data_IF_079669050681
#
_entry.id   IF_079669050681
#
_cell.length_a   1.000
_cell.length_b   1.000
_cell.length_c   1.000
_cell.angle_alpha   90.00
_cell.angle_beta   90.00
_cell.angle_gamma   90.00
#
_symmetry.space_group_name_H-M   'P 1'
#
loop_
_entity.id
_entity.type
_entity.pdbx_description
1 polymer ?
#
# COMPACT_ATOMS: atom_id res chain seq x y z
N UNK A 1 -9.82 14.14 8.62
CA UNK A 1 -9.99 13.33 7.72
C UNK A 1 -9.44 14.91 6.55
N UNK A 2 -8.04 14.65 6.10
CA UNK A 2 -7.66 15.57 4.87
C UNK A 2 -7.36 15.06 3.63
N UNK A 3 -7.58 15.41 2.75
CA UNK A 3 -6.80 15.10 1.13
C UNK A 3 -5.17 15.24 1.43
N UNK A 4 -4.67 14.10 1.20
CA UNK A 4 -3.10 14.17 1.31
C UNK A 4 -1.86 15.08 0.78
N UNK A 5 -2.59 15.90 -0.25
CA UNK A 5 -1.76 17.10 -0.86
C UNK A 5 -2.08 18.24 0.18
N UNK A 6 -3.69 18.85 0.60
CA UNK A 6 -4.08 19.49 1.16
C UNK A 6 -3.38 19.64 2.97
N UNK A 7 -3.44 19.10 3.32
CA UNK A 7 -2.38 18.17 4.41
C UNK A 7 -1.31 18.71 4.71
N UNK A 8 -0.27 18.38 3.39
CA UNK A 8 1.31 18.91 3.40
C UNK A 8 1.09 20.77 3.61
N UNK A 9 0.09 21.14 2.47
CA UNK A 9 0.37 22.48 2.44
C UNK A 9 -0.05 23.21 3.78
N UNK A 10 -0.69 22.31 4.74
CA UNK A 10 -1.29 23.02 6.58
C UNK A 10 -0.41 22.92 6.88
N UNK A 11 0.43 21.97 7.20
CA UNK A 11 1.07 21.08 8.59
C UNK A 11 2.61 20.95 7.68
N UNK A 12 3.18 21.12 6.62
CA UNK A 12 4.27 21.11 5.93
C UNK A 12 5.49 21.69 6.69
N UNK A 13 5.22 23.18 6.79
CA UNK A 13 5.75 24.45 7.52
C UNK A 13 6.16 23.92 8.97
N UNK A 14 5.67 23.59 9.75
CA UNK A 14 5.91 23.06 11.20
C UNK A 14 6.16 22.01 10.76
N UNK A 15 5.98 20.60 10.13
CA UNK A 15 6.86 19.71 10.00
C UNK A 15 8.58 19.88 9.54
N UNK A 16 8.63 20.49 8.68
CA UNK A 16 10.15 21.26 8.48
C UNK A 16 10.94 21.92 10.01
N UNK A 17 9.43 22.69 10.42
CA UNK A 17 10.58 23.58 11.71
C UNK A 17 10.65 23.06 13.03
N UNK A 18 9.96 22.08 13.22
CA UNK A 18 9.81 21.03 14.61
C UNK A 18 10.13 19.67 14.68
N UNK A 19 10.25 18.96 13.26
CA UNK A 19 10.81 17.69 13.33
C UNK A 19 9.40 16.79 13.16
N UNK A 20 8.09 17.20 13.90
CA UNK A 20 6.90 16.23 14.25
C UNK A 20 6.50 15.80 12.74
N UNK A 21 5.86 14.63 13.10
CA UNK A 21 5.79 13.47 12.00
C UNK A 21 3.87 14.21 11.52
N UNK A 22 3.51 14.45 10.53
CA UNK A 22 2.07 14.96 9.99
C UNK A 22 1.27 13.44 10.09
N UNK A 23 0.43 13.07 10.90
CA UNK A 23 -0.15 11.96 11.31
C UNK A 23 -1.86 12.42 10.71
N UNK A 24 -2.52 11.82 9.78
CA UNK A 24 -3.98 11.61 8.78
C UNK A 24 -4.31 10.68 8.77
N UNK A 25 -5.83 10.57 8.47
CA UNK A 25 -6.47 9.80 7.90
C UNK A 25 -7.34 9.81 6.60
N UNK A 26 -7.70 9.45 5.56
CA UNK A 26 -8.83 9.08 4.92
C UNK A 26 -10.16 8.60 5.18
N UNK A 27 -10.81 8.60 4.28
CA UNK A 27 -12.03 7.95 4.29
C UNK A 27 -11.92 6.33 4.78
N UNK A 28 -10.77 5.94 4.02
CA UNK A 28 -10.68 4.02 4.30
C UNK A 28 -10.20 3.21 5.27
N UNK A 29 -10.42 3.78 6.36
CA UNK A 29 -9.33 3.42 7.50
C UNK A 29 -8.57 2.78 7.70
N UNK A 30 -7.75 4.06 7.01
CA UNK A 30 -6.20 4.11 6.92
C UNK A 30 -5.24 5.04 8.04
N UNK A 31 -4.53 4.32 8.33
CA UNK A 31 -2.93 5.35 9.39
C UNK A 31 -2.25 5.61 8.45
N UNK A 32 -2.19 7.31 8.22
CA UNK A 32 -1.16 8.00 7.35
C UNK A 32 0.03 8.60 7.55
N UNK A 33 1.00 8.31 7.75
CA UNK A 33 2.58 8.92 8.10
C UNK A 33 2.86 9.82 6.87
N UNK A 34 3.13 10.76 7.27
CA UNK A 34 3.68 11.97 6.01
C UNK A 34 4.97 12.26 6.78
N UNK A 35 6.08 12.30 6.13
CA UNK A 35 7.56 12.84 6.72
C UNK A 35 8.82 13.05 4.78
N UNK A 36 9.10 14.49 5.48
CA UNK A 36 9.59 15.57 4.20
C UNK A 36 11.34 14.33 4.23
N UNK A 37 11.87 13.67 3.72
CA UNK A 37 13.03 13.34 3.54
C UNK A 37 14.14 13.63 4.12
N UNK A 38 14.17 15.48 4.31
CA UNK A 38 15.39 15.20 4.55
C UNK A 38 15.19 15.66 6.51
N UNK A 39 13.82 15.29 7.10
CA UNK A 39 14.08 15.46 8.17
C UNK A 39 13.82 14.50 8.71
N UNK A 40 13.62 13.17 8.57
CA UNK A 40 13.04 11.71 8.36
C UNK A 40 13.66 10.81 6.91
N UNK A 41 14.22 10.15 7.40
CA UNK A 41 14.90 9.27 6.04
C UNK A 41 13.66 8.60 5.90
N UNK A 42 13.48 7.85 4.32
CA UNK A 42 12.58 7.07 4.24
C UNK A 42 12.45 5.70 5.19
N UNK A 43 13.80 4.82 5.35
CA UNK A 43 14.64 3.92 6.49
C UNK A 43 13.51 4.21 7.44
N UNK A 44 13.50 5.49 8.01
CA UNK A 44 13.54 5.76 9.40
C UNK A 44 11.69 5.93 9.42
N UNK A 45 11.22 6.58 8.63
CA UNK A 45 9.78 6.98 8.27
C UNK A 45 8.96 5.12 8.08
N UNK A 46 9.66 4.46 7.34
CA UNK A 46 9.11 2.69 7.33
C UNK A 46 9.31 2.06 9.10
N UNK A 47 10.32 2.26 9.48
CA UNK A 47 10.34 1.76 10.87
C UNK A 47 9.32 2.14 11.72
N UNK A 48 8.91 3.63 11.89
CA UNK A 48 7.72 4.33 12.45
C UNK A 48 6.68 3.59 11.73
N UNK A 49 6.36 3.58 10.91
CA UNK A 49 4.99 3.27 10.34
C UNK A 49 5.19 1.63 10.68
N UNK A 50 6.28 0.30 11.03
CA UNK A 50 6.16 -0.67 11.32
C UNK A 50 6.01 -1.21 12.62
N UNK A 51 6.47 0.01 13.58
CA UNK A 51 5.81 0.34 15.09
C UNK A 51 4.28 0.56 15.25
N UNK A 52 4.17 1.37 14.43
CA UNK A 52 2.48 2.16 14.28
C UNK A 52 1.64 0.51 14.22
N UNK A 53 1.71 0.10 13.28
CA UNK A 53 1.12 -1.23 12.78
C UNK A 53 0.82 -1.62 13.89
N UNK A 54 2.04 -2.38 14.90
CA UNK A 54 1.86 -3.17 16.13
C UNK A 54 0.29 -2.21 16.76
N UNK A 55 0.35 -1.05 16.93
CA UNK A 55 -0.57 -0.64 17.30
C UNK A 55 -1.87 -0.66 17.11
N UNK A 56 -1.65 -0.22 15.78
CA UNK A 56 -3.21 0.29 14.56
C UNK A 56 -3.95 -1.33 14.63
N UNK A 57 -3.55 -2.62 15.00
CA UNK A 57 -4.29 -3.81 14.84
C UNK A 57 -4.75 -4.11 15.96
N UNK A 58 -4.32 -3.58 17.11
CA UNK A 58 -5.50 -3.38 18.05
C UNK A 58 -7.11 -2.39 17.87
N UNK A 59 -7.05 -1.52 16.68
CA UNK A 59 -7.74 -0.91 16.56
C UNK A 59 -8.62 -1.41 15.35
N UNK A 60 -8.04 -2.64 14.62
CA UNK A 60 -9.10 -2.95 13.46
C UNK A 60 -8.81 -2.27 11.83
N UNK A 61 -7.03 -1.02 12.02
CA UNK A 61 -7.21 -0.39 11.07
C UNK A 61 -6.45 -0.99 9.90
N UNK A 62 -7.10 -1.33 8.69
CA UNK A 62 -7.00 -2.10 7.87
C UNK A 62 -4.88 -1.83 7.16
N UNK A 63 -5.02 -0.47 6.91
CA UNK A 63 -3.55 -0.19 7.03
C UNK A 63 -2.76 0.83 7.59
N UNK A 64 -1.23 0.89 7.55
CA UNK A 64 -0.58 1.89 8.25
C UNK A 64 0.22 2.12 6.44
N UNK A 65 0.35 3.48 6.30
CA UNK A 65 1.02 4.10 5.02
C UNK A 65 1.98 5.22 5.02
N UNK A 66 3.46 5.02 4.78
CA UNK A 66 4.57 5.63 4.75
C UNK A 66 4.25 6.61 3.62
N UNK A 67 4.02 8.11 3.94
CA UNK A 67 3.65 9.17 2.56
C UNK A 67 4.87 9.97 2.42
N UNK A 68 6.30 9.53 2.38
CA UNK A 68 7.44 10.33 2.21
C UNK A 68 6.92 11.46 1.07
N UNK A 69 7.79 12.22 1.46
CA UNK A 69 7.78 14.09 0.37
C UNK A 69 9.21 14.67 0.18
N UNK A 70 9.06 15.51 -0.39
CA UNK A 70 10.15 16.69 -0.78
C UNK A 70 9.39 17.89 -1.31
N UNK A 71 10.72 18.83 -1.37
CA UNK A 71 10.36 20.16 -1.89
C UNK A 71 10.30 21.42 -0.64
N UNK A 72 9.43 22.15 -1.15
CA UNK A 72 9.12 23.75 -0.09
C UNK A 72 7.96 24.17 0.69
N UNK A 73 7.96 24.56 1.14
CA UNK A 73 6.48 25.42 1.47
C UNK A 73 5.82 25.65 0.52
N UNK A 74 4.34 25.59 -0.07
CA UNK A 74 3.87 25.54 -1.20
C UNK A 74 4.14 24.86 -2.78
N UNK A 75 5.00 24.02 -2.27
CA UNK A 75 5.24 23.42 -3.44
C UNK A 75 5.75 21.64 -3.00
N UNK A 76 5.05 21.04 -2.13
CA UNK A 76 5.22 20.37 -1.57
C UNK A 76 5.28 18.83 -2.41
N UNK A 77 6.04 17.89 -3.19
CA UNK A 77 5.61 16.65 -3.29
C UNK A 77 6.20 15.03 -3.25
N UNK A 78 4.67 14.18 -3.02
CA UNK A 78 4.84 13.07 -3.02
C UNK A 78 6.17 12.29 -3.84
N UNK A 79 7.16 11.72 -3.09
CA UNK A 79 8.14 10.72 -3.73
C UNK A 79 7.01 9.21 -3.88
N UNK A 80 7.73 8.29 -5.08
CA UNK A 80 7.21 7.19 -5.26
C UNK A 80 7.64 6.16 -3.76
N UNK A 81 8.37 6.76 -2.82
CA UNK A 81 8.69 5.80 -1.62
C UNK A 81 7.59 5.38 -0.78
N UNK A 82 6.76 5.48 -1.20
CA UNK A 82 5.42 5.54 -0.42
C UNK A 82 5.39 3.51 -0.44
N UNK A 83 5.17 3.31 0.77
CA UNK A 83 4.74 1.85 1.49
C UNK A 83 3.37 1.64 2.21
N UNK A 84 2.61 0.69 2.12
CA UNK A 84 1.55 0.00 2.58
C UNK A 84 2.19 -0.85 3.77
N UNK A 85 1.81 -0.92 5.08
CA UNK A 85 1.75 -1.84 6.00
C UNK A 85 0.27 -2.62 6.05
N UNK A 86 -0.16 -3.55 6.00
CA UNK A 86 -1.29 -3.84 5.74
C UNK A 86 -1.19 -4.49 6.92
N UNK A 87 -2.44 -4.64 7.43
CA UNK A 87 -2.77 -5.49 8.54
C UNK A 87 -3.13 -7.44 8.07
N UNK A 88 -2.87 -7.91 9.06
CA UNK A 88 -2.56 -9.44 8.50
C UNK A 88 -4.17 -9.63 8.72
N UNK A 89 -4.24 -10.58 8.00
CA UNK A 89 -5.71 -11.53 7.60
C UNK A 89 -6.28 -11.88 9.28
N UNK A 90 -7.08 -11.39 10.08
CA UNK A 90 -7.53 -11.74 11.09
C UNK A 90 -8.01 -13.27 11.44
N UNK A 91 -8.01 -14.06 10.19
CA UNK A 91 -8.74 -15.57 10.36
C UNK A 91 -7.71 -16.36 9.18
N UNK A 92 -7.88 -17.20 8.77
CA UNK A 92 -7.71 -18.38 7.83
C UNK A 92 -8.47 -17.50 6.54
N UNK A 93 -7.45 -17.66 5.76
CA UNK A 93 -7.49 -17.66 4.42
C UNK A 93 -7.69 -18.38 3.25
N UNK A 94 -7.65 -18.16 2.12
CA UNK A 94 -7.26 -19.00 0.74
C UNK A 94 -6.11 -19.32 0.47
N UNK A 95 -5.32 -18.33 0.53
CA UNK A 95 -4.08 -18.57 0.64
C UNK A 95 -2.73 -18.99 1.65
N UNK A 96 -3.64 -18.77 2.90
CA UNK A 96 -2.99 -19.08 4.39
C UNK A 96 -3.54 -20.93 4.30
N UNK A 97 -4.56 -21.74 4.05
CA UNK A 97 -5.14 -22.56 3.74
C UNK A 97 -4.02 -23.52 2.65
N UNK A 98 -4.00 -22.59 1.45
CA UNK A 98 -3.44 -23.51 0.22
C UNK A 98 -1.44 -23.35 0.66
N UNK A 99 -1.32 -22.39 1.65
CA UNK A 99 0.49 -22.48 1.56
C UNK A 99 0.79 -23.76 3.04
N UNK A 100 -0.51 -23.89 3.79
CA UNK A 100 -0.70 -24.81 4.93
C UNK A 100 -0.72 -25.98 4.10
N UNK A 101 -1.08 -26.50 3.33
CA UNK A 101 -0.91 -27.48 1.85
C UNK A 101 -0.09 -27.73 1.25
N UNK A 102 1.42 -26.70 1.07
CA UNK A 102 2.15 -26.79 0.13
C UNK A 102 1.78 -26.33 -1.07
N UNK A 103 0.70 -25.71 -1.06
CA UNK A 103 0.80 -25.51 -2.44
C UNK A 103 0.98 -24.37 -3.27
N UNK A 104 1.75 -23.90 -4.32
CA UNK A 104 2.28 -22.83 -4.69
C UNK A 104 1.43 -21.45 -4.86
N UNK A 105 1.34 -20.63 -4.85
CA UNK A 105 0.23 -19.07 -5.29
C UNK A 105 1.04 -17.85 -5.74
N UNK A 106 0.63 -17.53 -6.53
CA UNK A 106 0.81 -16.29 -7.17
C UNK A 106 0.22 -15.36 -6.88
N UNK A 107 0.62 -13.83 -6.58
CA UNK A 107 -0.18 -12.47 -6.34
C UNK A 107 0.45 -11.57 -7.17
N UNK A 108 -0.79 -11.43 -8.16
CA UNK A 108 0.05 -10.27 -8.83
C UNK A 108 -1.08 -8.93 -8.68
N UNK A 109 -0.39 -8.24 -8.96
CA UNK A 109 -0.95 -6.62 -8.48
C UNK A 109 -1.20 -6.06 -7.36
N UNK A 110 -2.09 -5.93 -6.39
CA UNK A 110 -1.58 -5.40 -5.00
C UNK A 110 -2.15 -6.72 -4.10
N UNK A 111 -1.93 -7.66 -4.89
CA UNK A 111 -2.25 -8.77 -3.73
C UNK A 111 -1.42 -9.14 -2.59
N UNK A 112 -0.06 -8.37 -2.35
CA UNK A 112 1.06 -8.49 -1.73
C UNK A 112 0.66 -7.65 -0.70
N UNK A 113 0.81 -6.15 -0.83
CA UNK A 113 -0.72 -4.96 -0.26
C UNK A 113 -1.39 -5.29 0.79
N UNK A 114 -2.54 -6.66 -0.18
CA UNK A 114 -3.91 -6.38 0.73
C UNK A 114 -3.75 -7.43 1.86
N UNK A 115 -3.10 -8.75 1.09
CA UNK A 115 -3.09 -10.18 2.78
C UNK A 115 -1.82 -9.75 2.95
N UNK A 116 -0.24 -9.34 2.84
CA UNK A 116 0.78 -9.72 3.23
C UNK A 116 1.32 -10.58 2.37
N UNK A 117 2.60 -10.67 2.49
CA UNK A 117 3.60 -11.41 1.72
C UNK A 117 3.40 -13.05 2.16
N UNK A 118 2.87 -13.62 3.99
CA UNK A 118 3.09 -14.36 4.25
C UNK A 118 2.78 -15.97 3.40
N UNK A 119 1.71 -15.40 2.98
CA UNK A 119 1.22 -16.50 2.25
C UNK A 119 1.16 -16.93 0.45
N UNK A 120 2.32 -16.07 0.19
CA UNK A 120 2.22 -16.17 -1.43
C UNK A 120 3.82 -16.85 -1.42
N UNK A 121 3.81 -17.56 -2.71
CA UNK A 121 4.89 -18.56 -3.14
C UNK A 121 6.02 -17.08 -3.92
N UNK A 122 5.20 -16.45 -4.89
CA UNK A 122 5.38 -15.64 -6.09
C UNK A 122 4.72 -14.08 -5.49
N UNK A 123 5.21 -13.20 -5.80
CA UNK A 123 4.13 -12.07 -5.75
C UNK A 123 4.80 -10.75 -7.24
N UNK A 124 3.89 -10.19 -7.29
CA UNK A 124 4.58 -9.42 -8.46
C UNK A 124 3.44 -7.93 -8.21
N UNK A 125 4.38 -6.63 -8.42
CA UNK A 125 3.24 -5.49 -8.99
C UNK A 125 3.27 -4.86 -10.25
N UNK A 126 2.45 -4.17 -10.77
CA UNK A 126 1.50 -4.52 -11.83
C UNK A 126 1.90 -2.52 -11.94
N UNK A 127 2.42 -2.46 -13.53
CA UNK A 127 2.32 -0.87 -13.94
C UNK A 127 0.29 -0.37 -14.10
N UNK A 128 -0.42 -1.55 -14.11
CA UNK A 128 -1.65 -1.31 -15.03
C UNK A 128 -2.32 -2.68 -15.42
N UNK A 129 -3.56 -2.85 -15.48
CA UNK A 129 -4.46 -3.82 -15.95
C UNK A 129 -4.18 -4.61 -17.11
N UNK A 130 -3.22 -4.08 -18.46
CA UNK A 130 -2.59 -4.58 -19.54
C UNK A 130 -1.47 -5.64 -19.12
N UNK A 131 -0.29 -4.52 -17.88
CA UNK A 131 0.37 -5.70 -17.43
C UNK A 131 0.35 -6.73 -16.35
N UNK A 132 -1.09 -6.37 -15.53
CA UNK A 132 -1.44 -7.65 -15.27
C UNK A 132 -1.69 -8.54 -15.84
N UNK A 133 -2.74 -8.66 -16.81
CA UNK A 133 -2.96 -9.94 -17.89
C UNK A 133 -1.85 -10.02 -18.83
N UNK A 134 -1.04 -9.87 -18.73
CA UNK A 134 0.20 -9.92 -19.69
C UNK A 134 0.98 -11.43 -18.46
N UNK A 135 1.04 -10.87 -17.17
CA UNK A 135 1.61 -11.74 -16.30
C UNK A 135 0.72 -13.06 -16.07
N UNK A 136 -0.45 -12.80 -15.82
CA UNK A 136 -1.68 -13.97 -16.30
C UNK A 136 -1.85 -14.83 -17.34
N UNK A 137 -1.69 -14.18 -18.40
CA UNK A 137 -1.02 -14.85 -19.51
C UNK A 137 -0.25 -15.99 -19.61
N UNK A 138 0.66 -15.48 -19.39
CA UNK A 138 2.60 -16.33 -19.07
C UNK A 138 2.33 -17.19 -17.80
N UNK A 139 1.76 -17.18 -16.74
CA UNK A 139 1.35 -18.02 -16.06
C UNK A 139 0.59 -19.14 -16.48
N UNK A 140 -0.72 -18.74 -17.45
CA UNK A 140 -1.97 -19.67 -17.76
C UNK A 140 -0.94 -20.33 -18.68
N UNK A 141 -0.06 -20.30 -19.41
CA UNK A 141 0.38 -20.78 -20.57
C UNK A 141 1.57 -21.41 -19.90
N UNK A 142 2.48 -21.46 -19.05
CA UNK A 142 4.08 -21.61 -19.10
C UNK A 142 4.14 -22.30 -17.50
N UNK A 143 2.89 -21.75 -16.29
CA UNK A 143 3.22 -21.13 -15.10
C UNK A 143 2.84 -22.51 -14.64
N UNK A 144 3.47 -22.65 -13.45
CA UNK A 144 3.30 -23.86 -12.40
C UNK A 144 2.94 -23.65 -11.13
N UNK A 145 2.42 -22.51 -10.45
CA UNK A 145 1.56 -22.03 -9.40
C UNK A 145 0.22 -22.85 -9.84
N UNK A 146 -0.18 -23.28 -7.95
CA UNK A 146 -1.73 -24.57 -7.75
C UNK A 146 -2.58 -23.30 -7.77
N UNK A 147 -2.54 -22.12 -7.50
CA UNK A 147 -3.14 -21.22 -7.46
C UNK A 147 -2.88 -19.46 -7.94
N UNK A 148 -3.35 -18.58 -8.81
CA UNK A 148 -3.00 -17.33 -9.22
C UNK A 148 -4.34 -16.42 -8.64
N UNK A 149 -3.76 -15.63 -8.09
CA UNK A 149 -4.53 -13.86 -7.31
C UNK A 149 -4.47 -12.87 -7.82
N UNK A 150 -5.38 -12.21 -8.83
CA UNK A 150 -4.99 -11.26 -9.71
C UNK A 150 -6.32 -9.99 -9.10
N UNK A 151 -5.24 -9.07 -9.12
CA UNK A 151 -5.85 -7.77 -8.65
C UNK A 151 -5.38 -6.70 -10.39
N UNK A 152 -6.59 -6.34 -10.66
CA UNK A 152 -6.68 -5.23 -12.39
C UNK A 152 -6.43 -3.82 -11.17
N UNK A 153 -5.21 -3.52 -10.94
CA UNK A 153 -5.25 -1.96 -10.46
C UNK A 153 -6.00 -1.07 -11.06
N UNK A 154 -6.37 -0.28 -12.27
CA UNK A 154 -6.62 0.18 -12.74
C UNK A 154 -8.38 0.73 -12.47
N UNK A 155 -9.04 -0.43 -12.56
CA UNK A 155 -10.29 -0.69 -12.18
C UNK A 155 -10.83 -0.14 -11.32
N UNK A 156 -10.14 0.12 -9.93
CA UNK A 156 -9.81 0.21 -8.74
C UNK A 156 -9.36 2.32 -8.74
N UNK A 157 -7.97 2.32 -9.50
CA UNK A 157 -7.00 3.52 -9.11
C UNK A 157 -7.99 4.98 -10.45
N UNK A 158 -8.58 4.28 -11.60
CA UNK A 158 -8.82 5.32 -12.67
C UNK A 158 -10.12 5.21 -12.42
N UNK A 159 -11.15 4.83 -12.48
CA UNK A 159 -12.43 4.28 -12.28
C UNK A 159 -13.38 4.51 -11.11
N UNK A 160 -12.98 3.04 -10.47
CA UNK A 160 -13.89 3.12 -8.79
C UNK A 160 -13.62 4.67 -7.82
N UNK A 161 -12.52 4.82 -7.63
CA UNK A 161 -12.40 5.97 -6.84
C UNK A 161 -12.78 7.02 -7.26
N UNK A 162 -12.79 7.33 -8.93
CA UNK A 162 -13.45 8.68 -9.54
C UNK A 162 -15.22 8.82 -9.90
N UNK A 163 -15.68 7.34 -9.47
CA UNK A 163 -17.66 7.04 -9.40
C UNK A 163 -17.51 6.82 -10.92
N UNK A 164 -16.41 6.60 -11.83
CA UNK A 164 -16.66 6.90 -13.35
C UNK A 164 -17.11 5.19 -13.88
N UNK A 165 -18.09 4.71 -14.10
CA UNK A 165 -18.63 3.59 -14.42
C UNK A 165 -18.78 3.51 -15.98
N UNK A 166 -18.23 4.81 -16.85
CA UNK A 166 -18.12 4.65 -18.20
C UNK A 166 -16.25 4.88 -18.71
N UNK A 167 -16.02 4.76 -18.18
CA UNK A 167 -14.58 4.27 -18.37
C UNK A 167 -13.51 3.03 -18.67
#
# INVERSE_FOLDING_TARGET
HASGTEILNELGKEHLSSGKLILYTSGDSVFQIAAHEKICSVEKLYKICEISRKYCDEYNIGRVIARPFVGKYGNFVRTYDRKDFGMNPPGETILSYLFKNNLSTYGIGKISDLFGEMYLTTAVHTEGDSNGLEYLHDEARNGSHNFVFVNLVDLDMLYGHREDPKG
#
